data_IF_501196369316
#
_entry.id   IF_501196369316
#
_cell.length_a   1.000
_cell.length_b   1.000
_cell.length_c   1.000
_cell.angle_alpha   90.00
_cell.angle_beta   90.00
_cell.angle_gamma   90.00
#
_symmetry.space_group_name_H-M   'P 1'
#
loop_
_entity.id
_entity.type
_entity.pdbx_description
1 polymer ?
#
# COMPACT_ATOMS: atom_id res chain seq x y z
N UNK A 1 -10.76 39.44 17.02
CA UNK A 1 -9.59 38.35 16.62
C UNK A 1 -10.28 37.29 16.18
N UNK A 2 -10.69 36.90 17.62
CA UNK A 2 -11.13 35.28 17.70
C UNK A 2 -12.50 35.14 17.18
N UNK A 3 -13.33 35.67 16.94
CA UNK A 3 -14.75 35.73 16.18
C UNK A 3 -14.15 35.61 14.44
N UNK A 4 -13.47 36.08 13.78
CA UNK A 4 -13.27 35.79 12.26
C UNK A 4 -12.45 34.39 12.10
N UNK A 5 -11.45 34.04 13.56
CA UNK A 5 -11.48 32.86 13.56
C UNK A 5 -12.38 31.41 13.59
N UNK A 6 -13.14 31.82 14.49
CA UNK A 6 -14.07 31.01 14.27
C UNK A 6 -15.13 30.77 13.69
N UNK A 7 -15.34 31.57 12.71
CA UNK A 7 -16.22 32.04 11.40
C UNK A 7 -15.87 31.23 10.63
N UNK A 8 -14.25 31.63 10.34
CA UNK A 8 -13.45 30.44 9.38
C UNK A 8 -13.41 29.01 9.17
N UNK A 9 -13.34 28.33 10.54
CA UNK A 9 -13.17 27.52 10.95
C UNK A 9 -15.00 26.65 11.06
N UNK A 10 -15.71 27.23 11.39
CA UNK A 10 -17.05 26.97 11.03
C UNK A 10 -17.26 26.49 9.60
N UNK A 11 -17.00 27.50 8.55
CA UNK A 11 -17.31 27.97 7.50
C UNK A 11 -16.44 26.00 6.67
N UNK A 12 -15.25 25.72 7.33
CA UNK A 12 -14.42 24.86 7.02
C UNK A 12 -14.77 23.54 6.99
N UNK A 13 -15.49 23.55 8.18
CA UNK A 13 -16.25 22.29 8.47
C UNK A 13 -17.58 21.78 8.09
N UNK A 14 -18.59 23.22 7.47
CA UNK A 14 -19.28 23.30 6.65
C UNK A 14 -18.63 22.57 5.74
N UNK A 15 -17.63 22.87 4.49
CA UNK A 15 -17.65 22.61 3.30
C UNK A 15 -16.98 21.21 3.20
N UNK A 16 -16.37 20.65 4.42
CA UNK A 16 -16.08 19.72 4.57
C UNK A 16 -17.25 18.29 4.68
N UNK A 17 -17.87 18.79 5.53
CA UNK A 17 -19.72 18.18 6.14
C UNK A 17 -20.59 17.73 4.47
N UNK A 18 -20.72 19.26 3.61
CA UNK A 18 -21.24 19.13 2.40
C UNK A 18 -20.69 18.53 1.10
N UNK A 19 -19.21 17.90 1.39
CA UNK A 19 -18.47 17.45 0.56
C UNK A 19 -18.08 18.03 -0.81
N UNK A 20 -18.17 19.13 -0.44
CA UNK A 20 -17.78 20.68 -1.39
C UNK A 20 -16.12 20.76 -1.55
N UNK A 21 -15.75 20.09 0.48
CA UNK A 21 -14.14 20.04 0.10
C UNK A 21 -13.83 19.13 -0.75
N UNK A 22 -12.52 19.76 -1.36
CA UNK A 22 -12.22 19.08 -2.66
C UNK A 22 -11.09 18.00 -1.74
N UNK A 23 -11.43 16.58 -2.29
CA UNK A 23 -10.73 15.44 -1.50
C UNK A 23 -9.13 15.52 -2.49
N UNK A 24 -8.22 15.77 -2.32
CA UNK A 24 -7.04 15.55 -3.23
C UNK A 24 -6.71 14.63 -2.64
N UNK A 25 -6.52 13.30 -3.80
CA UNK A 25 -5.88 12.12 -3.85
C UNK A 25 -4.57 12.45 -4.02
N UNK A 26 -3.78 12.84 -3.12
CA UNK A 26 -1.99 12.97 -3.05
C UNK A 26 -1.79 11.21 -3.04
N UNK A 27 -1.82 10.88 -3.94
CA UNK A 27 -0.85 9.60 -4.87
C UNK A 27 0.19 9.40 -4.10
N UNK A 28 0.64 9.90 -3.59
CA UNK A 28 2.28 10.56 -2.73
C UNK A 28 2.63 11.19 -4.13
N UNK A 29 4.11 11.84 -3.51
CA UNK A 29 5.09 12.11 -4.71
C UNK A 29 6.00 10.84 -4.99
N UNK A 30 6.13 9.90 -4.15
CA UNK A 30 7.22 8.87 -3.52
C UNK A 30 6.42 7.54 -3.18
N UNK A 31 6.12 6.55 -3.59
CA UNK A 31 5.33 5.50 -3.18
C UNK A 31 6.14 4.03 -3.34
N UNK A 32 6.32 2.99 -2.66
CA UNK A 32 6.80 2.12 -2.87
C UNK A 32 5.69 1.08 -3.40
N UNK A 33 6.07 0.17 -4.90
CA UNK A 33 5.46 0.05 -5.44
C UNK A 33 5.47 -1.43 -4.68
N UNK A 34 3.63 -2.22 -4.45
CA UNK A 34 3.90 -3.68 -3.78
C UNK A 34 3.69 -4.77 -4.63
N UNK A 35 4.47 -5.55 -4.60
CA UNK A 35 4.28 -6.47 -5.22
C UNK A 35 3.33 -7.68 -5.77
N UNK A 36 3.01 -7.98 -3.92
CA UNK A 36 1.98 -8.71 -3.81
C UNK A 36 0.33 -7.61 -2.90
N UNK A 37 -0.25 -6.89 -4.10
CA UNK A 37 -0.88 -5.71 -3.69
C UNK A 37 -2.31 -6.15 -2.96
N UNK A 38 -2.58 -7.28 -2.95
CA UNK A 38 -3.84 -7.84 -1.77
C UNK A 38 -3.87 -7.12 -0.31
N UNK A 39 -4.69 -6.38 0.04
CA UNK A 39 -4.43 -6.02 1.31
C UNK A 39 -4.33 -7.29 2.60
N UNK A 40 -3.51 -7.48 3.26
CA UNK A 40 -3.61 -8.12 4.64
C UNK A 40 -4.29 -7.71 5.47
N UNK A 41 -5.51 -8.58 6.32
CA UNK A 41 -6.68 -8.65 7.13
C UNK A 41 -5.69 -9.25 8.52
N UNK A 42 -6.49 -8.80 9.50
CA UNK A 42 -6.68 -9.08 10.46
C UNK A 42 -7.70 -9.84 10.57
N UNK A 43 -7.67 -10.87 12.15
CA UNK A 43 -8.94 -12.11 12.14
C UNK A 43 -10.00 -11.43 12.32
N UNK A 44 -10.30 -10.38 12.63
CA UNK A 44 -11.57 -9.79 12.63
C UNK A 44 -12.34 -9.06 11.08
N UNK A 45 -11.24 -8.88 10.26
CA UNK A 45 -11.79 -8.70 8.74
C UNK A 45 -10.80 -7.08 8.82
N UNK A 46 -10.34 -6.57 9.32
CA UNK A 46 -10.01 -4.78 9.86
C UNK A 46 -8.83 -5.45 8.69
N UNK A 47 -8.48 -3.88 7.98
CA UNK A 47 -7.38 -4.11 7.28
C UNK A 47 -6.08 -3.88 8.36
N UNK A 48 -5.27 -4.78 7.80
CA UNK A 48 -3.63 -4.22 8.28
C UNK A 48 -3.29 -2.82 7.84
N UNK A 49 -2.34 -2.07 9.22
CA UNK A 49 -1.79 -0.83 8.49
C UNK A 49 -0.60 -1.18 7.94
N UNK A 50 -0.37 0.02 7.24
CA UNK A 50 0.33 -0.05 6.05
C UNK A 50 1.99 -0.11 5.87
N UNK A 51 2.63 -0.09 7.65
CA UNK A 51 3.70 -0.25 7.68
C UNK A 51 3.85 -1.71 7.95
N UNK A 52 2.96 -2.56 8.36
CA UNK A 52 2.88 -4.07 8.34
C UNK A 52 2.86 -5.11 6.95
N UNK A 53 1.98 -3.95 5.84
CA UNK A 53 1.64 -4.56 4.40
C UNK A 53 2.79 -4.35 3.50
N UNK A 54 3.53 -3.42 4.03
CA UNK A 54 4.64 -3.38 2.76
C UNK A 54 6.02 -4.66 3.41
N UNK A 55 5.55 -5.41 3.96
CA UNK A 55 6.80 -7.06 4.32
C UNK A 55 6.93 -8.14 3.58
N UNK A 56 5.92 -7.92 2.10
CA UNK A 56 6.19 -8.63 0.95
C UNK A 56 6.57 -7.87 -0.14
N UNK A 57 6.70 -6.32 -0.27
CA UNK A 57 6.34 -5.68 -1.29
C UNK A 57 7.94 -5.51 -2.46
N UNK A 58 8.45 -6.94 -2.13
CA UNK A 58 9.90 -6.42 -3.02
C UNK A 58 9.57 -7.59 -4.05
N UNK A 59 9.75 -6.91 -5.30
CA UNK A 59 9.81 -7.78 -6.33
C UNK A 59 11.72 -8.41 -6.15
N UNK A 60 11.52 -9.78 -6.43
CA UNK A 60 12.60 -10.77 -6.35
C UNK A 60 12.16 -12.31 -6.69
N UNK A 61 13.16 -12.98 -6.72
CA UNK A 61 12.77 -14.76 -6.73
C UNK A 61 13.24 -15.27 -5.82
N UNK A 62 13.22 -14.34 -4.30
CA UNK A 62 13.12 -15.26 -3.17
C UNK A 62 11.48 -15.66 -2.82
N UNK A 63 11.01 -16.33 -2.39
CA UNK A 63 9.50 -16.32 -1.49
C UNK A 63 9.52 -15.49 -0.37
N UNK A 64 8.43 -14.75 0.18
CA UNK A 64 8.43 -13.82 1.04
C UNK A 64 8.26 -15.04 2.28
N UNK A 65 8.52 -14.40 3.37
CA UNK A 65 8.92 -15.04 4.65
C UNK A 65 7.65 -15.25 5.25
N UNK A 66 6.86 -16.60 5.72
CA UNK A 66 5.95 -16.33 6.56
C UNK A 66 5.95 -15.15 7.95
N UNK A 67 4.45 -14.59 7.76
CA UNK A 67 3.99 -13.57 9.24
C UNK A 67 2.96 -13.93 9.80
N UNK A 68 3.47 -13.95 11.44
CA UNK A 68 2.72 -14.23 12.35
C UNK A 68 2.47 -13.17 13.30
N UNK A 69 1.97 -12.43 13.21
CA UNK A 69 1.44 -11.32 14.49
C UNK A 69 0.25 -11.47 15.00
N UNK A 70 -0.23 -10.68 16.50
CA UNK A 70 -0.63 -10.67 17.69
C UNK A 70 -1.09 -9.29 17.62
N UNK A 71 -2.10 -8.77 17.87
CA UNK A 71 -2.56 -7.24 18.28
C UNK A 71 -3.56 -7.58 19.09
N UNK A 72 -3.47 -6.91 20.40
CA UNK A 72 -4.07 -6.66 21.47
C UNK A 72 -4.78 -5.51 21.14
N UNK A 73 -6.23 -5.30 21.54
CA UNK A 73 -7.04 -4.55 21.12
C UNK A 73 -8.31 -4.34 22.89
N UNK A 74 -8.96 -3.33 22.74
CA UNK A 74 -9.66 -3.24 24.33
C UNK A 74 -10.91 -4.33 24.06
N UNK A 75 -11.01 -4.92 22.56
CA UNK A 75 -12.45 -5.63 22.49
C UNK A 75 -11.59 -7.14 22.63
N UNK A 76 -10.22 -7.24 22.59
CA UNK A 76 -9.87 -8.63 22.94
C UNK A 76 -8.50 -8.65 22.01
N UNK A 77 -7.85 -9.68 21.87
CA UNK A 77 -6.82 -10.18 20.70
C UNK A 77 -7.26 -10.05 19.49
N UNK A 78 -6.74 -10.08 18.27
CA UNK A 78 -6.53 -10.14 16.89
C UNK A 78 -5.40 -10.68 16.67
N UNK A 79 -5.01 -11.92 15.03
CA UNK A 79 -4.11 -12.10 15.08
C UNK A 79 -4.62 -12.12 13.25
N UNK A 80 -2.48 -12.01 13.23
CA UNK A 80 -2.49 -12.15 11.02
C UNK A 80 -1.67 -13.53 11.23
N UNK A 81 -1.85 -14.01 9.99
CA UNK A 81 -1.31 -15.09 9.67
C UNK A 81 -1.29 -15.07 8.08
N UNK A 82 0.23 -14.62 7.68
CA UNK A 82 0.30 -14.33 5.83
C UNK A 82 1.35 -15.24 5.54
N UNK A 83 0.83 -16.62 4.93
CA UNK A 83 1.97 -17.49 4.42
C UNK A 83 3.08 -16.80 3.57
N UNK A 84 4.13 -18.01 3.52
CA UNK A 84 5.13 -17.29 2.46
C UNK A 84 4.10 -17.67 1.31
N UNK A 85 4.72 -16.81 0.25
CA UNK A 85 4.50 -16.83 -0.99
C UNK A 85 5.18 -16.99 -1.84
N UNK A 86 5.24 -17.31 -3.25
CA UNK A 86 6.31 -17.09 -4.00
C UNK A 86 6.79 -15.50 -4.85
N UNK A 87 7.90 -15.53 -4.99
CA UNK A 87 8.53 -14.61 -5.46
C UNK A 87 8.51 -13.89 -6.56
N UNK A 88 7.80 -12.71 -6.79
CA UNK A 88 7.40 -12.07 -7.95
C UNK A 88 8.47 -11.32 -8.73
N UNK A 89 9.07 -11.58 -9.78
CA UNK A 89 10.06 -10.93 -10.19
C UNK A 89 9.69 -10.30 -11.33
N UNK A 90 8.61 -9.51 -11.46
CA UNK A 90 8.21 -8.76 -12.76
C UNK A 90 7.31 -7.53 -12.15
N UNK A 91 8.53 -6.61 -12.39
CA UNK A 91 7.18 -5.32 -12.26
C UNK A 91 6.88 -5.10 -13.95
N UNK A 92 5.18 -5.02 -13.90
CA UNK A 92 4.50 -4.57 -14.99
C UNK A 92 3.53 -3.57 -14.99
N UNK A 93 3.43 -2.26 -15.66
CA UNK A 93 2.69 -0.88 -15.44
C UNK A 93 2.05 -0.91 -16.11
N UNK A 94 1.77 -1.86 -17.83
CA UNK A 94 0.33 -2.04 -18.35
C UNK A 94 -0.78 -1.52 -18.13
N UNK A 95 -0.99 -2.42 -17.10
CA UNK A 95 -2.37 -2.09 -16.58
C UNK A 95 -2.13 -0.91 -14.91
N UNK A 96 -2.78 0.30 -15.37
CA UNK A 96 -2.43 1.89 -14.06
C UNK A 96 -3.04 0.93 -12.83
N UNK A 97 -3.95 0.46 -12.58
CA UNK A 97 -4.38 -0.47 -11.54
C UNK A 97 -3.99 -1.68 -11.15
N UNK A 98 -3.02 -2.17 -11.39
CA UNK A 98 -2.14 -3.86 -11.21
C UNK A 98 -2.11 -3.66 -9.64
N UNK A 99 -1.26 -2.61 -9.56
CA UNK A 99 -0.84 -1.98 -7.66
C UNK A 99 -1.80 -2.00 -7.02
N UNK A 100 -2.89 -1.55 -7.40
CA UNK A 100 -3.93 -0.76 -6.89
C UNK A 100 -5.43 -1.61 -6.04
N UNK A 101 -5.40 -1.22 -4.97
CA UNK A 101 -6.76 -2.20 -4.01
C UNK A 101 -7.89 -0.81 -3.46
N UNK A 102 -8.76 -0.78 -4.28
CA UNK A 102 -9.41 -0.25 -3.48
C UNK A 102 -9.96 -0.31 -1.79
N UNK A 103 -9.64 -1.31 -1.17
CA UNK A 103 -10.05 -1.61 0.17
C UNK A 103 -8.67 -1.77 1.01
N UNK A 104 -7.23 -0.65 0.59
CA UNK A 104 -6.58 -0.18 1.16
C UNK A 104 -5.93 1.62 0.16
N UNK A 105 -6.47 1.97 -0.14
CA UNK A 105 -6.05 3.12 -1.52
C UNK A 105 -4.67 3.79 -0.73
N UNK A 106 -4.47 3.86 0.96
CA UNK A 106 -3.44 4.64 1.26
C UNK A 106 -1.98 3.77 1.34
N UNK A 107 -2.39 2.71 1.19
CA UNK A 107 -1.18 1.53 1.18
C UNK A 107 -0.86 1.00 -0.07
N UNK A 108 -1.37 1.30 -1.42
CA UNK A 108 -1.58 1.18 -2.79
C UNK A 108 -1.02 2.09 -3.66
N UNK A 109 -0.42 1.54 -5.09
CA UNK A 109 -0.05 2.27 -5.94
C UNK A 109 -0.70 2.62 -7.29
N UNK A 110 -1.80 3.54 -7.95
CA UNK A 110 -1.79 3.53 -9.54
C UNK A 110 -0.96 4.08 -10.35
N UNK A 111 0.04 3.35 -10.86
CA UNK A 111 1.13 3.64 -11.79
C UNK A 111 0.96 3.91 -12.97
N UNK A 112 1.59 4.34 -13.59
CA UNK A 112 1.79 5.95 -14.53
C UNK A 112 1.07 5.26 -15.88
N UNK A 113 1.03 3.81 -16.41
CA UNK A 113 0.37 2.92 -17.47
C UNK A 113 1.83 3.19 -18.65
N UNK A 114 2.80 3.06 -18.71
CA UNK A 114 3.56 3.47 -20.03
C UNK A 114 4.53 2.51 -20.50
N UNK A 115 3.44 1.24 -19.85
CA UNK A 115 4.19 -0.07 -20.29
C UNK A 115 5.52 -0.48 -20.55
N UNK A 116 5.72 -0.15 -19.25
CA UNK A 116 7.19 -0.15 -18.87
C UNK A 116 6.99 -1.33 -17.83
N UNK A 117 8.15 -2.29 -18.13
CA UNK A 117 8.37 -3.74 -17.70
C UNK A 117 9.69 -4.47 -16.79
N UNK A 118 9.92 -3.96 -15.62
CA UNK A 118 11.38 -4.26 -14.91
C UNK A 118 11.64 -5.57 -14.49
N UNK A 119 11.87 -6.55 -14.64
CA UNK A 119 12.23 -7.91 -14.82
C UNK A 119 13.48 -8.35 -13.78
N UNK A 120 13.65 -8.78 -12.54
CA UNK A 120 14.76 -9.32 -12.17
C UNK A 120 15.62 -11.26 -12.11
N UNK A 121 15.82 -10.69 -13.41
CA UNK A 121 16.45 -11.81 -14.27
C UNK A 121 17.66 -12.54 -13.41
N UNK A 122 17.91 -12.14 -12.19
CA UNK A 122 19.36 -12.63 -11.47
C UNK A 122 18.86 -12.43 -10.10
N UNK A 123 19.56 -13.46 -8.87
CA UNK A 123 19.91 -12.76 -7.70
C UNK A 123 21.27 -13.86 -7.75
N UNK A 124 21.86 -13.04 -6.39
CA UNK A 124 23.23 -13.53 -6.05
C UNK A 124 22.73 -13.50 -4.22
N UNK A 125 23.71 -14.54 -3.80
CA UNK A 125 23.53 -14.64 -2.26
C UNK A 125 24.22 -13.54 -1.40
N UNK A 126 24.43 -12.30 -1.93
CA UNK A 126 24.73 -11.14 -1.24
C UNK A 126 23.50 -10.04 -1.41
N UNK A 127 22.38 -10.43 -1.72
CA UNK A 127 21.26 -9.73 -2.36
C UNK A 127 21.37 -8.60 -3.79
N UNK A 128 22.13 -8.35 -4.40
CA UNK A 128 22.59 -8.29 -5.42
C UNK A 128 21.50 -8.55 -6.78
N UNK A 129 20.85 -7.78 -7.47
CA UNK A 129 19.75 -8.30 -8.57
C UNK A 129 20.36 -7.71 -9.89
N UNK A 130 20.36 -8.13 -10.80
CA UNK A 130 20.35 -7.89 -12.02
C UNK A 130 19.17 -7.54 -12.75
N UNK A 131 18.94 -6.87 -13.45
CA UNK A 131 17.28 -6.12 -13.84
C UNK A 131 17.65 -5.90 -15.47
N UNK A 132 16.31 -6.24 -16.21
CA UNK A 132 16.49 -6.07 -17.47
C UNK A 132 15.12 -5.38 -17.48
N UNK A 133 15.08 -4.73 -17.92
CA UNK A 133 14.14 -3.19 -18.15
C UNK A 133 13.56 -3.43 -19.64
N UNK A 134 12.48 -3.43 -20.31
CA UNK A 134 11.84 -2.23 -21.49
C UNK A 134 11.09 -1.64 -21.35
#
# INVERSE_FOLDING_TARGET
MADARRNRNQKAVEKVISGEAKVEDRNGLALPVDAHPKPLTWSDGTVVRNRVQSYDATFGRQATDPLSLHREQATGMTTLTAPSQPGITVFNDTNPNAYYDPANPQGSVIVAGTGTRIEVVQSNRNGMLTLQVR
#
